data_IF_120417436258
#
_entry.id   IF_120417436258
#
_cell.length_a   1.000
_cell.length_b   1.000
_cell.length_c   1.000
_cell.angle_alpha   90.00
_cell.angle_beta   90.00
_cell.angle_gamma   90.00
#
_symmetry.space_group_name_H-M   'P 1'
#
loop_
_entity.id
_entity.type
_entity.pdbx_description
1 polymer ?
#
# COMPACT_ATOMS: atom_id res chain seq x y z
N UNK A 1 50.75 -17.03 -5.73
CA UNK A 1 49.62 -16.06 -4.81
C UNK A 1 49.89 -17.13 -3.13
N UNK A 2 49.39 -15.90 -2.83
CA UNK A 2 49.21 -16.37 -1.07
C UNK A 2 48.33 -16.79 -0.71
N UNK A 3 47.71 -18.00 -0.11
CA UNK A 3 46.43 -18.44 0.37
C UNK A 3 45.51 -17.34 1.89
N UNK A 4 46.51 -17.03 2.18
CA UNK A 4 46.02 -16.02 3.18
C UNK A 4 45.36 -14.60 2.57
N UNK A 5 45.81 -14.21 1.53
CA UNK A 5 45.21 -13.36 0.58
C UNK A 5 44.17 -13.89 0.17
N UNK A 6 43.83 -14.90 -0.83
CA UNK A 6 42.67 -15.98 -1.05
C UNK A 6 41.54 -15.58 -0.56
N UNK A 7 41.71 -16.18 0.88
CA UNK A 7 41.01 -16.35 1.52
C UNK A 7 40.25 -14.87 2.12
N UNK A 8 41.32 -14.03 2.45
CA UNK A 8 41.06 -12.67 2.74
C UNK A 8 40.03 -12.03 1.58
N UNK A 9 40.21 -12.17 0.22
CA UNK A 9 39.36 -11.75 -0.77
C UNK A 9 37.84 -12.11 -0.88
N UNK A 10 38.19 -13.52 -0.50
CA UNK A 10 36.95 -14.23 -0.85
C UNK A 10 35.86 -14.01 0.72
N UNK A 11 36.14 -13.93 1.77
CA UNK A 11 35.99 -13.24 3.18
C UNK A 11 34.94 -12.07 2.61
N UNK A 12 35.71 -11.33 2.29
CA UNK A 12 35.58 -9.77 1.69
C UNK A 12 34.16 -9.61 0.52
N UNK A 13 34.52 -10.48 -0.40
CA UNK A 13 33.49 -10.49 -1.50
C UNK A 13 32.35 -11.02 -0.64
N UNK A 14 32.11 -12.21 0.14
CA UNK A 14 31.19 -12.80 0.70
C UNK A 14 30.31 -11.23 1.26
N UNK A 15 30.95 -10.79 2.58
CA UNK A 15 30.55 -9.75 2.94
C UNK A 15 29.95 -8.52 2.36
N UNK A 16 30.77 -8.33 1.18
CA UNK A 16 29.62 -7.17 0.17
C UNK A 16 28.60 -8.06 -0.19
N UNK A 17 28.39 -8.76 -0.94
CA UNK A 17 27.13 -9.59 -1.46
C UNK A 17 25.99 -9.64 -0.14
N UNK A 18 26.37 -9.97 0.80
CA UNK A 18 25.37 -9.83 2.23
C UNK A 18 24.76 -8.24 2.51
N UNK A 19 25.99 -7.67 1.86
CA UNK A 19 25.40 -5.91 2.17
C UNK A 19 24.69 -5.49 0.99
N UNK A 20 24.89 -6.23 -0.15
CA UNK A 20 24.23 -5.17 -1.20
C UNK A 20 22.58 -6.31 -1.29
N UNK A 21 22.27 -7.50 -0.77
CA UNK A 21 21.35 -8.25 -0.95
C UNK A 21 20.65 -7.70 0.36
N UNK A 22 21.49 -7.21 1.65
CA UNK A 22 20.56 -6.47 3.08
C UNK A 22 20.01 -5.27 2.29
N UNK A 23 20.90 -4.50 1.37
CA UNK A 23 20.01 -3.10 1.38
C UNK A 23 18.97 -2.99 -0.15
N UNK A 24 19.09 -4.24 -0.81
CA UNK A 24 17.91 -4.02 -1.76
C UNK A 24 16.06 -4.31 -1.08
N UNK A 25 16.01 -4.83 -0.06
CA UNK A 25 15.08 -4.89 0.83
C UNK A 25 14.64 -3.65 1.19
N UNK A 26 15.04 -2.39 1.12
CA UNK A 26 14.79 -1.45 1.89
C UNK A 26 14.10 -0.31 1.03
N UNK A 27 14.50 -0.29 -0.15
CA UNK A 27 14.28 0.76 -0.84
C UNK A 27 12.52 0.59 -2.09
N UNK A 28 12.49 -0.13 -2.17
CA UNK A 28 11.32 -0.63 -3.09
C UNK A 28 10.15 -1.51 -2.97
N UNK A 29 9.38 -1.14 -1.89
CA UNK A 29 8.08 -0.80 -1.17
C UNK A 29 7.81 0.87 -1.64
N UNK A 30 7.10 1.04 -2.62
CA UNK A 30 6.85 2.23 -3.18
C UNK A 30 5.67 2.26 -2.13
N UNK A 31 5.49 2.94 -1.03
CA UNK A 31 4.43 2.96 0.02
C UNK A 31 3.25 3.58 -1.33
N UNK A 32 2.30 2.96 -1.85
CA UNK A 32 0.96 4.26 -2.24
C UNK A 32 0.73 5.54 -1.21
N UNK A 33 1.35 6.94 -1.22
CA UNK A 33 0.52 7.83 -0.30
C UNK A 33 -0.67 7.70 0.29
N UNK A 34 -0.97 7.99 1.18
CA UNK A 34 -1.87 8.08 1.56
C UNK A 34 -3.15 9.24 1.33
N UNK A 35 -3.94 9.70 0.62
CA UNK A 35 -4.42 10.68 0.46
C UNK A 35 -5.65 11.19 1.08
N UNK A 36 -6.14 11.91 1.05
CA UNK A 36 -7.71 12.38 2.74
C UNK A 36 -8.55 12.04 1.19
N UNK A 37 -9.42 11.52 1.76
CA UNK A 37 -10.78 11.39 0.91
C UNK A 37 -11.54 12.65 0.18
N UNK A 38 -12.04 12.73 -0.79
CA UNK A 38 -12.53 14.49 -1.24
C UNK A 38 -13.55 14.22 -0.42
N UNK A 39 -14.34 15.48 -0.08
CA UNK A 39 -15.03 15.78 0.58
C UNK A 39 -16.60 15.22 0.55
N UNK A 40 -16.54 15.46 -1.20
CA UNK A 40 -17.75 14.92 -1.68
C UNK A 40 -18.05 13.61 -1.63
N UNK A 41 -17.52 12.84 -1.69
CA UNK A 41 -17.25 11.49 -0.93
C UNK A 41 -17.38 10.94 -0.05
N UNK A 42 -16.68 11.59 1.33
CA UNK A 42 -16.45 11.62 2.38
C UNK A 42 -17.82 11.35 3.09
N UNK A 43 -18.79 12.58 3.10
CA UNK A 43 -20.21 11.93 3.12
C UNK A 43 -20.28 11.16 2.81
N UNK A 44 -20.53 10.35 1.64
CA UNK A 44 -21.28 9.11 1.12
C UNK A 44 -21.04 7.98 1.63
N UNK A 45 -19.36 8.18 2.26
CA UNK A 45 -18.54 6.95 3.25
C UNK A 45 -19.25 7.13 4.21
N UNK A 46 -19.51 8.13 5.01
CA UNK A 46 -20.15 8.51 6.36
C UNK A 46 -21.80 7.78 6.21
N UNK A 47 -22.58 7.87 5.08
CA UNK A 47 -23.90 7.59 5.15
C UNK A 47 -24.14 5.99 5.28
N UNK A 48 -22.74 5.47 4.52
CA UNK A 48 -22.91 3.88 4.35
C UNK A 48 -22.73 3.47 5.88
N UNK A 49 -22.04 4.60 6.91
CA UNK A 49 -21.64 3.61 8.11
C UNK A 49 -19.93 3.36 7.94
N UNK A 50 -19.22 3.46 6.77
CA UNK A 50 -17.99 3.94 7.05
C UNK A 50 -17.16 4.93 7.85
N UNK A 51 -15.97 4.90 7.84
CA UNK A 51 -15.12 5.77 8.71
C UNK A 51 -13.86 6.41 7.63
N UNK A 52 -14.37 8.03 6.97
CA UNK A 52 -13.11 8.27 5.71
C UNK A 52 -12.22 8.14 5.90
N UNK A 53 -11.51 8.75 7.44
CA UNK A 53 -9.97 8.75 8.25
C UNK A 53 -9.25 7.13 7.97
N UNK A 54 -9.96 6.09 7.83
CA UNK A 54 -8.81 5.05 7.48
C UNK A 54 -9.10 5.04 6.25
N UNK A 55 -7.48 3.90 6.84
CA UNK A 55 -6.50 3.67 5.93
C UNK A 55 -7.04 3.50 4.51
N UNK A 56 -7.91 2.28 4.33
CA UNK A 56 -8.07 2.03 3.20
C UNK A 56 -9.32 2.92 2.42
N UNK A 57 -9.82 3.64 2.94
CA UNK A 57 -10.54 5.01 1.80
C UNK A 57 -9.04 5.75 1.62
N UNK A 58 -8.57 6.14 2.75
CA UNK A 58 -6.96 6.55 2.00
C UNK A 58 -6.36 6.65 0.58
N UNK A 59 -6.19 5.03 0.98
CA UNK A 59 -5.31 4.47 0.16
C UNK A 59 -6.78 4.34 -1.74
N UNK A 60 -8.00 4.71 -1.57
CA UNK A 60 -9.30 4.41 -2.43
C UNK A 60 -8.62 5.38 -2.92
N UNK A 61 -8.81 6.52 -2.05
CA UNK A 61 -8.59 8.43 -2.60
C UNK A 61 -7.36 8.44 -3.45
N UNK A 62 -6.53 7.65 -3.79
CA UNK A 62 -5.57 7.59 -4.96
C UNK A 62 -6.23 8.01 -6.47
N UNK A 63 -7.17 7.10 -6.66
CA UNK A 63 -8.17 6.62 -7.45
C UNK A 63 -9.47 7.07 -7.39
N UNK A 64 -10.42 8.38 -7.27
CA UNK A 64 -11.65 8.98 -6.39
C UNK A 64 -12.35 8.09 -7.22
N UNK A 65 -12.25 7.64 -8.82
CA UNK A 65 -13.42 7.39 -9.77
C UNK A 65 -13.15 5.76 -8.88
N UNK A 66 -12.49 5.06 -8.69
CA UNK A 66 -12.36 3.71 -7.69
C UNK A 66 -13.43 3.29 -6.73
N UNK A 67 -13.33 4.31 -5.99
CA UNK A 67 -14.00 5.16 -4.82
C UNK A 67 -15.30 5.57 -4.86
N UNK A 68 -15.45 5.97 -5.61
CA UNK A 68 -16.65 6.44 -5.78
C UNK A 68 -18.00 4.85 -6.81
N UNK A 69 -17.40 4.24 -7.49
CA UNK A 69 -17.98 3.27 -8.07
C UNK A 69 -18.16 1.87 -6.66
N UNK A 70 -16.99 2.22 -6.37
CA UNK A 70 -17.01 1.43 -5.03
C UNK A 70 -18.26 1.74 -4.17
N UNK A 71 -18.44 3.17 -3.84
CA UNK A 71 -19.64 3.27 -2.77
C UNK A 71 -21.25 3.40 -3.57
N UNK A 72 -21.06 2.85 -4.74
CA UNK A 72 -22.61 2.90 -5.50
C UNK A 72 -23.04 1.92 -5.66
N UNK A 73 -21.86 0.52 -5.92
CA UNK A 73 -22.02 -0.77 -5.38
C UNK A 73 -22.60 -0.87 -4.46
N UNK A 74 -22.23 -0.46 -3.31
CA UNK A 74 -22.54 -0.60 -1.58
C UNK A 74 -24.07 -0.67 -1.50
N UNK A 75 -24.28 0.91 -2.19
CA UNK A 75 -25.03 1.52 -1.92
C UNK A 75 -26.73 0.86 -3.14
N UNK A 76 -26.03 0.52 -3.54
CA UNK A 76 -26.92 -0.21 -5.03
C UNK A 76 -27.51 -1.69 -3.69
N UNK A 77 -26.87 -2.61 -2.86
CA UNK A 77 -27.00 -3.20 -2.39
C UNK A 77 -27.70 -3.15 -1.10
N UNK A 78 -27.59 -2.05 -0.69
CA UNK A 78 -28.17 -1.81 0.51
C UNK A 78 -29.90 -1.61 0.83
N UNK A 79 -30.15 -0.94 -0.79
CA UNK A 79 -30.97 -0.58 -1.32
C UNK A 79 -32.04 -2.00 -1.90
N UNK A 80 -31.49 -2.73 -2.06
CA UNK A 80 -32.03 -4.06 -2.17
C UNK A 80 -32.43 -4.84 -0.71
N UNK A 81 -31.86 -4.80 0.43
CA UNK A 81 -32.17 -5.33 1.25
C UNK A 81 -32.70 -4.75 2.32
N UNK A 82 -33.44 -3.35 2.00
CA UNK A 82 -34.79 -2.59 2.24
C UNK A 82 -36.33 -2.80 2.08
N UNK A 83 -36.07 -3.74 1.03
CA UNK A 83 -37.52 -3.66 0.21
C UNK A 83 -37.92 -5.29 1.35
N UNK A 84 -37.59 -6.13 2.66
CA UNK A 84 -37.81 -6.67 2.52
C UNK A 84 -38.39 -6.28 4.54
#
# INVERSE_FOLDING_TARGET
MNEQAYLKQNKTARNQLRRIMSNEDNNCQARLPLKDVPIELQQKVIDLGGKPDLNLYKVQANNPTLLSSWIEIFRGAQLCNSQY
#
